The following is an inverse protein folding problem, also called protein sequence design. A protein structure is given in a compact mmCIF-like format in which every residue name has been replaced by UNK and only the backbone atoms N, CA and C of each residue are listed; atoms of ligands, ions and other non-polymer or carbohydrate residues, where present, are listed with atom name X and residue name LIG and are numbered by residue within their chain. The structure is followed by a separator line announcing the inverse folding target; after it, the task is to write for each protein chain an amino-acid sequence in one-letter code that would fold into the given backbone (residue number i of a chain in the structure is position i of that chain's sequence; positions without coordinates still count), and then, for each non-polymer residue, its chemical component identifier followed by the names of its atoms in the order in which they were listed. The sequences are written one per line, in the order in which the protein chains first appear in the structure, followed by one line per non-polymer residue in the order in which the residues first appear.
data_IF_489853344894
#
_entry.id   IF_489853344894
#
_cell.length_a   1.000
_cell.length_b   1.000
_cell.length_c   1.000
_cell.angle_alpha   90.00
_cell.angle_beta   90.00
_cell.angle_gamma   90.00
#
_symmetry.space_group_name_H-M   'P 1'
#
loop_
_entity.id
_entity.type
_entity.pdbx_description
1 polymer ?
#
# COMPACT_ATOMS: atom_id res chain seq x y z
N UNK A 1 44.77 -5.41 -11.01
CA UNK A 1 43.92 -4.55 -9.77
C UNK A 1 42.37 -5.18 -9.59
N UNK A 2 42.06 -5.61 -8.78
CA UNK A 2 40.04 -5.24 -8.77
C UNK A 2 39.44 -4.49 -9.28
N UNK A 3 38.15 -4.87 -10.36
CA UNK A 3 37.99 -3.88 -10.90
C UNK A 3 36.91 -3.12 -9.70
N UNK A 4 36.63 -1.98 -10.44
CA UNK A 4 35.60 -1.07 -9.42
C UNK A 4 34.32 -1.00 -10.15
N UNK A 5 33.78 0.29 -9.27
CA UNK A 5 32.50 0.76 -10.20
C UNK A 5 31.31 -0.51 -10.61
N UNK A 6 31.56 -2.00 -10.16
CA UNK A 6 30.64 -2.47 -10.17
C UNK A 6 28.84 -2.36 -10.22
N UNK A 7 28.13 -2.78 -11.32
CA UNK A 7 27.05 -2.68 -11.56
C UNK A 7 26.89 -3.94 -11.95
N UNK A 8 25.10 -4.16 -11.69
CA UNK A 8 24.30 -4.67 -12.55
C UNK A 8 24.48 -5.33 -13.93
N UNK A 9 25.05 -4.02 -14.68
CA UNK A 9 25.67 -4.41 -15.91
C UNK A 9 26.64 -4.32 -16.88
N UNK A 10 27.56 -3.64 -16.07
CA UNK A 10 28.99 -3.24 -16.00
C UNK A 10 30.21 -3.43 -15.00
N UNK A 11 31.47 -2.77 -15.03
CA UNK A 11 32.37 -2.82 -14.32
C UNK A 11 33.59 -2.14 -14.81
N UNK A 12 34.39 -1.08 -13.91
CA UNK A 12 35.56 -0.64 -15.05
C UNK A 12 36.67 -1.97 -13.94
N UNK A 13 37.18 -2.25 -15.30
CA UNK A 13 38.85 -3.23 -15.31
C UNK A 13 39.90 -1.98 -14.93
N UNK A 14 40.62 -2.84 -13.86
CA UNK A 14 41.80 -1.83 -13.72
C UNK A 14 43.13 -2.57 -13.66
N UNK A 15 44.25 -1.76 -14.04
CA UNK A 15 45.27 -2.29 -14.24
C UNK A 15 46.60 -1.17 -13.59
N UNK A 16 47.53 -1.13 -13.86
CA UNK A 16 48.72 -0.40 -13.51
C UNK A 16 48.96 0.07 -14.71
N UNK A 17 49.66 1.34 -14.45
CA UNK A 17 50.51 1.82 -15.91
C UNK A 17 51.75 0.86 -15.68
N UNK A 18 51.97 1.25 -17.52
CA UNK A 18 53.21 -0.16 -17.38
C UNK A 18 54.07 1.03 -18.43
N UNK A 19 55.31 1.61 -17.89
CA UNK A 19 56.06 2.44 -18.39
C UNK A 19 56.68 2.40 -20.40
N UNK A 20 56.81 2.82 -21.13
CA UNK A 20 57.20 3.16 -22.04
C UNK A 20 55.99 1.73 -23.67
N UNK A 21 54.94 1.65 -22.97
CA UNK A 21 53.74 1.28 -23.73
C UNK A 21 53.05 2.08 -24.73
N UNK A 22 52.52 1.88 -26.01
CA UNK A 22 52.08 2.58 -26.83
C UNK A 22 50.59 2.38 -26.32
N UNK A 23 50.03 1.47 -25.95
CA UNK A 23 48.57 0.93 -25.86
C UNK A 23 48.23 -0.11 -24.68
N UNK A 24 47.46 -0.50 -24.55
CA UNK A 24 46.53 -2.18 -24.05
C UNK A 24 45.60 -2.63 -25.29
N UNK A 25 45.47 -4.12 -25.05
CA UNK A 25 45.03 -4.37 -25.21
C UNK A 25 44.26 -5.82 -24.24
N UNK A 26 42.56 -5.75 -24.40
CA UNK A 26 41.44 -6.32 -23.31
C UNK A 26 40.83 -7.36 -24.10
N UNK A 27 41.01 -8.46 -23.34
CA UNK A 27 40.29 -9.69 -23.69
C UNK A 27 39.05 -9.72 -21.91
N UNK A 28 38.18 -9.90 -22.32
CA UNK A 28 37.02 -9.95 -21.41
C UNK A 28 36.00 -11.43 -21.30
N UNK A 29 35.80 -12.43 -20.56
CA UNK A 29 35.20 -13.62 -21.05
C UNK A 29 33.91 -13.71 -19.82
N UNK A 30 33.17 -14.51 -19.90
CA UNK A 30 32.14 -15.47 -18.97
C UNK A 30 32.72 -17.02 -18.54
N UNK A 31 34.18 -17.09 -19.56
CA UNK A 31 35.31 -18.39 -19.08
C UNK A 31 36.50 -17.93 -19.14
N UNK A 32 36.65 -18.46 -17.61
CA UNK A 32 38.83 -18.08 -17.25
C UNK A 32 39.06 -18.63 -18.27
N UNK A 33 39.07 -19.87 -18.92
CA UNK A 33 39.96 -20.04 -20.31
C UNK A 33 40.21 -19.17 -21.18
N UNK A 34 39.01 -18.20 -21.01
CA UNK A 34 38.70 -17.08 -22.62
C UNK A 34 38.56 -18.18 -23.83
N UNK A 35 37.73 -19.28 -23.84
CA UNK A 35 37.25 -20.01 -24.72
C UNK A 35 36.26 -19.17 -25.40
N UNK A 36 35.49 -18.45 -25.33
CA UNK A 36 34.61 -17.55 -25.44
C UNK A 36 34.91 -15.88 -25.16
N UNK A 37 34.64 -15.05 -25.72
CA UNK A 37 34.42 -13.47 -25.12
C UNK A 37 32.87 -12.83 -25.11
N UNK A 38 33.42 -12.09 -23.96
CA UNK A 38 32.22 -10.91 -24.45
C UNK A 38 32.08 -10.36 -25.64
N UNK A 39 31.10 -9.94 -26.43
CA UNK A 39 31.13 -9.39 -27.66
C UNK A 39 31.57 -7.82 -27.66
N UNK A 40 32.43 -7.59 -28.59
CA UNK A 40 33.51 -6.57 -28.22
C UNK A 40 34.50 -6.26 -27.64
N UNK A 41 34.71 -7.37 -26.97
CA UNK A 41 36.09 -7.44 -25.89
C UNK A 41 37.01 -8.91 -26.23
N UNK A 42 37.22 -8.73 -27.32
CA UNK A 42 38.15 -9.74 -27.80
C UNK A 42 39.21 -8.89 -28.04
N UNK A 43 40.41 -8.64 -27.67
CA UNK A 43 41.57 -8.16 -28.63
C UNK A 43 41.27 -6.70 -28.84
N UNK A 44 40.13 -6.10 -27.70
CA UNK A 44 40.01 -4.78 -27.88
C UNK A 44 41.25 -3.49 -27.84
N UNK A 45 41.52 -2.76 -28.45
CA UNK A 45 42.44 -1.81 -28.55
C UNK A 45 41.75 -0.85 -27.80
N UNK A 46 43.06 -0.52 -26.66
CA UNK A 46 43.02 0.46 -26.01
C UNK A 46 43.94 1.82 -25.94
N UNK A 47 43.86 2.81 -25.82
CA UNK A 47 45.37 3.55 -25.81
C UNK A 47 46.01 3.38 -24.13
N UNK A 48 46.86 4.04 -23.60
CA UNK A 48 47.51 4.58 -22.83
C UNK A 48 46.60 4.92 -21.93
N UNK A 49 45.84 3.89 -21.61
CA UNK A 49 45.10 4.08 -20.18
C UNK A 49 45.32 2.82 -19.24
N UNK A 50 44.93 3.33 -17.71
CA UNK A 50 44.76 2.45 -16.54
C UNK A 50 43.53 1.57 -15.91
N UNK A 51 42.43 2.08 -16.99
CA UNK A 51 41.41 1.59 -16.70
C UNK A 51 40.05 1.11 -18.11
N UNK A 52 39.38 0.44 -18.10
CA UNK A 52 38.34 0.43 -19.16
C UNK A 52 37.32 -0.11 -18.58
N UNK A 53 36.12 0.48 -19.23
CA UNK A 53 34.65 -0.15 -18.66
C UNK A 53 34.32 -0.78 -19.44
N UNK A 54 33.76 -1.88 -19.01
CA UNK A 54 33.18 -2.97 -19.51
C UNK A 54 31.69 -3.13 -19.47
N UNK A 55 30.80 -3.07 -20.44
CA UNK A 55 29.22 -2.92 -20.16
C UNK A 55 28.64 -3.96 -21.12
N UNK A 56 27.45 -3.91 -21.14
CA UNK A 56 26.54 -4.95 -21.57
C UNK A 56 26.88 -6.44 -21.33
N UNK A 57 26.95 -6.48 -20.18
CA UNK A 57 27.15 -7.81 -18.91
C UNK A 57 25.81 -8.15 -18.64
N UNK A 58 25.75 -9.21 -18.17
CA UNK A 58 24.48 -10.08 -17.29
C UNK A 58 24.61 -9.67 -15.98
N UNK A 59 23.27 -9.22 -15.23
CA UNK A 59 23.42 -9.47 -13.59
C UNK A 59 24.05 -10.68 -12.78
N UNK A 60 24.48 -10.34 -12.07
CA UNK A 60 24.70 -11.63 -11.17
C UNK A 60 25.80 -12.65 -11.69
N UNK A 61 26.58 -12.12 -13.03
CA UNK A 61 27.64 -13.37 -13.26
C UNK A 61 28.95 -13.05 -12.86
N UNK A 62 29.55 -13.53 -13.20
CA UNK A 62 31.11 -13.24 -13.19
C UNK A 62 31.71 -13.57 -14.30
N UNK A 63 32.67 -12.25 -14.81
CA UNK A 63 33.45 -12.36 -16.01
C UNK A 63 35.02 -12.77 -15.34
N UNK A 64 35.65 -13.10 -16.52
CA UNK A 64 36.97 -12.69 -16.06
C UNK A 64 37.85 -12.08 -17.43
N UNK A 65 38.62 -11.06 -16.96
CA UNK A 65 39.58 -10.37 -17.56
C UNK A 65 41.17 -10.17 -17.80
N UNK A 66 41.87 -9.70 -18.87
CA UNK A 66 43.38 -9.81 -19.14
C UNK A 66 43.69 -9.33 -19.86
N UNK A 67 44.88 -8.40 -20.02
CA UNK A 67 45.58 -7.78 -20.45
C UNK A 67 46.98 -8.13 -21.29
N UNK A 68 46.99 -6.99 -22.39
CA UNK A 68 48.24 -7.08 -22.89
C UNK A 68 48.56 -5.85 -23.30
N UNK A 69 49.89 -5.46 -22.69
CA UNK A 69 50.51 -4.42 -23.32
C UNK A 69 51.08 -4.41 -24.22
N UNK A 70 51.24 -3.17 -25.41
CA UNK A 70 51.78 -2.71 -26.75
C UNK A 70 52.80 -2.08 -26.47
N UNK A 71 54.00 -2.62 -26.85
CA UNK A 71 55.03 -1.80 -27.07
C UNK A 71 55.65 -2.06 -28.72
N UNK A 72 55.49 -0.81 -29.43
CA UNK A 72 55.98 -0.62 -30.92
C UNK A 72 54.95 -1.31 -31.52
N UNK A 73 53.61 -1.72 -31.43
CA UNK A 73 52.59 -2.80 -31.71
C UNK A 73 52.89 -4.12 -31.48
N UNK A 74 53.48 -4.44 -30.83
CA UNK A 74 54.12 -6.29 -30.18
C UNK A 74 53.39 -6.16 -29.04
N UNK A 75 52.53 -6.93 -28.72
CA UNK A 75 52.03 -7.02 -27.83
C UNK A 75 52.44 -7.94 -26.86
N UNK A 76 52.66 -8.01 -25.35
CA UNK A 76 52.91 -8.71 -24.73
C UNK A 76 52.51 -10.29 -24.57
N UNK A 77 53.07 -11.62 -23.58
CA UNK A 77 51.73 -12.30 -23.23
C UNK A 77 50.93 -11.65 -22.17
N UNK A 78 49.74 -12.89 -22.56
CA UNK A 78 48.69 -12.27 -21.48
C UNK A 78 48.90 -11.76 -20.13
N UNK A 79 48.44 -10.95 -19.66
CA UNK A 79 48.70 -11.28 -17.65
C UNK A 79 47.89 -11.90 -17.23
N UNK A 80 48.18 -12.08 -16.06
CA UNK A 80 47.12 -13.14 -15.04
C UNK A 80 45.69 -12.33 -15.34
N UNK A 81 44.56 -13.36 -15.43
CA UNK A 81 43.36 -13.03 -15.15
C UNK A 81 42.95 -12.70 -13.64
N UNK A 82 41.98 -11.78 -13.87
CA UNK A 82 41.21 -11.38 -12.63
C UNK A 82 39.78 -11.22 -13.23
N UNK A 83 39.43 -11.54 -11.98
CA UNK A 83 37.54 -11.59 -12.13
C UNK A 83 36.84 -10.82 -11.54
N UNK A 84 35.72 -10.21 -12.25
CA UNK A 84 34.94 -9.61 -11.31
C UNK A 84 33.48 -10.09 -12.11
N UNK A 85 32.58 -9.73 -10.51
CA UNK A 85 31.22 -10.36 -11.08
C UNK A 85 30.56 -9.10 -10.67
N UNK A 86 29.31 -8.88 -11.70
CA UNK A 86 28.34 -8.40 -12.03
C UNK A 86 27.48 -7.88 -10.50
N UNK A 87 26.76 -6.89 -10.07
CA UNK A 87 25.63 -7.26 -8.88
C UNK A 87 24.50 -7.35 -9.49
N UNK A 88 23.84 -8.36 -8.67
CA UNK A 88 22.13 -8.63 -9.10
C UNK A 88 21.17 -7.72 -8.81
N UNK A 89 20.35 -7.93 -10.32
CA UNK A 89 19.41 -6.66 -9.93
C UNK A 89 18.35 -6.53 -9.16
N UNK A 90 18.11 -5.77 -8.48
CA UNK A 90 16.98 -5.16 -7.25
C UNK A 90 15.51 -6.64 -7.77
N UNK A 91 14.95 -6.83 -6.81
CA UNK A 91 13.54 -7.79 -6.48
C UNK A 91 12.85 -6.97 -5.87
N UNK A 92 11.46 -6.57 -5.92
CA UNK A 92 10.91 -6.32 -4.73
C UNK A 92 10.12 -7.48 -4.17
N UNK A 93 10.41 -7.04 -2.88
CA UNK A 93 9.25 -7.91 -2.15
C UNK A 93 8.22 -6.81 -1.03
N UNK A 94 7.15 -7.48 -0.63
CA UNK A 94 6.25 -7.04 0.10
C UNK A 94 5.90 -7.80 1.51
N UNK A 95 5.80 -6.92 2.51
CA UNK A 95 5.49 -7.98 3.78
C UNK A 95 5.18 -7.37 5.11
N UNK A 96 3.63 -7.23 5.69
CA UNK A 96 2.94 -8.45 5.05
C UNK A 96 2.19 -8.01 3.49
N UNK A 97 1.73 -9.22 2.72
CA UNK A 97 1.48 -8.86 1.51
C UNK A 97 -0.19 -8.60 1.37
N UNK A 98 -0.52 -9.00 2.82
CA UNK A 98 -1.91 -8.26 2.94
C UNK A 98 -1.95 -7.58 3.93
N UNK A 99 -2.73 -6.43 4.20
CA UNK A 99 -3.43 -5.55 5.17
C UNK A 99 -5.02 -5.33 4.69
N UNK A 100 -5.51 -5.38 5.84
CA UNK A 100 -6.62 -5.78 6.61
C UNK A 100 -7.11 -4.70 7.21
N UNK A 101 -7.64 -3.78 6.88
CA UNK A 101 -8.55 -2.23 8.01
C UNK A 101 -9.69 -2.50 8.34
N UNK A 102 -10.22 -2.29 9.38
CA UNK A 102 -11.75 -1.84 9.64
C UNK A 102 -12.00 -0.43 10.74
N UNK A 103 -13.10 -0.44 10.18
CA UNK A 103 -13.64 0.75 11.25
C UNK A 103 -14.98 0.88 10.95
N UNK A 104 -15.50 2.17 11.90
CA UNK A 104 -17.27 2.25 11.38
C UNK A 104 -17.16 3.40 10.86
N UNK A 105 -18.91 3.49 10.23
CA UNK A 105 -19.15 4.18 9.53
C UNK A 105 -18.84 5.66 10.17
N UNK A 106 -17.85 7.01 9.52
CA UNK A 106 -17.89 7.92 9.59
C UNK A 106 -16.17 8.04 10.11
N UNK A 107 -15.49 7.07 10.84
CA UNK A 107 -14.36 6.91 11.12
C UNK A 107 -13.13 6.68 10.21
N UNK A 108 -12.26 6.79 10.28
CA UNK A 108 -10.61 5.90 9.46
C UNK A 108 -10.50 4.97 10.27
N UNK A 109 -9.92 3.86 9.82
CA UNK A 109 -8.95 3.13 10.62
C UNK A 109 -7.74 3.53 10.78
N UNK A 110 -6.86 2.63 11.95
CA UNK A 110 -5.55 3.10 12.32
C UNK A 110 -4.82 2.66 11.13
N UNK A 111 -3.79 3.48 10.93
CA UNK A 111 -2.56 3.14 9.81
C UNK A 111 -2.06 1.83 10.25
N UNK A 112 -1.52 1.02 9.10
CA UNK A 112 -0.50 -0.38 9.05
C UNK A 112 0.36 0.08 8.73
N UNK A 113 1.38 -1.02 8.73
CA UNK A 113 2.69 -0.66 7.87
C UNK A 113 3.00 -1.90 7.39
N UNK A 114 3.92 -1.40 6.32
CA UNK A 114 4.32 -2.99 5.82
C UNK A 114 5.71 -2.86 5.35
N UNK A 115 6.63 -3.32 5.45
CA UNK A 115 8.19 -3.37 4.55
C UNK A 115 7.81 -4.08 3.03
N UNK A 116 8.56 -2.79 2.08
CA UNK A 116 9.14 -2.94 0.59
C UNK A 116 10.41 -3.23 0.67
N UNK A 117 10.66 -4.60 0.49
CA UNK A 117 11.98 -5.32 0.71
C UNK A 117 13.11 -5.09 -0.76
N UNK A 118 14.67 -5.16 -0.87
CA UNK A 118 14.80 -5.59 -1.65
C UNK A 118 15.99 -6.57 -1.70
N UNK A 119 15.66 -7.68 -2.65
CA UNK A 119 16.82 -8.68 -2.18
C UNK A 119 17.95 -8.67 -3.22
N UNK A 120 18.11 -7.51 -3.84
CA UNK A 120 18.94 -7.58 -4.53
C UNK A 120 20.15 -6.05 -4.47
N UNK A 121 21.10 -7.01 -5.12
CA UNK A 121 22.17 -5.58 -4.72
C UNK A 121 22.38 -4.11 -5.85
N UNK A 122 21.55 -4.17 -6.41
CA UNK A 122 21.26 -2.82 -6.59
C UNK A 122 19.93 -2.16 -6.51
N UNK A 123 19.64 -1.18 -6.17
CA UNK A 123 18.99 -0.60 -5.88
C UNK A 123 17.78 -0.11 -6.71
N UNK A 124 16.81 -0.02 -6.43
CA UNK A 124 15.32 0.47 -7.18
C UNK A 124 14.50 1.72 -6.62
N UNK A 125 13.88 2.49 -7.41
CA UNK A 125 12.74 3.21 -6.84
C UNK A 125 11.45 2.31 -8.05
N UNK A 126 10.55 2.88 -6.83
CA UNK A 126 9.21 2.24 -6.96
C UNK A 126 7.95 3.41 -6.71
N UNK A 127 7.15 3.00 -7.45
CA UNK A 127 5.63 3.70 -7.40
C UNK A 127 4.17 2.62 -6.93
N UNK A 128 3.84 3.53 -6.09
CA UNK A 128 1.99 2.65 -6.07
C UNK A 128 0.65 2.92 -6.92
N UNK A 129 0.37 1.93 -7.37
CA UNK A 129 -1.19 3.11 -7.78
C UNK A 129 -2.06 1.66 -7.13
N UNK A 130 -3.20 1.86 -7.29
CA UNK A 130 -4.44 0.74 -6.79
C UNK A 130 -5.80 0.47 -7.37
N UNK A 131 -6.08 -0.70 -7.80
CA UNK A 131 -7.06 -1.04 -8.67
C UNK A 131 -8.11 -1.36 -7.65
N UNK A 132 -9.24 -0.84 -7.43
CA UNK A 132 -10.52 -1.11 -6.54
C UNK A 132 -11.32 -1.33 -6.63
N UNK A 133 -11.99 -2.31 -5.82
CA UNK A 133 -13.34 -3.09 -6.21
C UNK A 133 -14.77 -2.44 -6.62
N UNK A 134 -15.80 -2.36 -6.93
CA UNK A 134 -16.77 -2.04 -7.49
C UNK A 134 -17.18 -1.33 -6.24
N UNK A 135 -17.71 0.00 -6.29
CA UNK A 135 -18.48 1.08 -5.18
C UNK A 135 -17.77 2.17 -4.02
N UNK A 136 -16.39 2.00 -4.39
CA UNK A 136 -15.52 2.89 -3.87
C UNK A 136 -14.24 2.87 -4.77
N UNK A 137 -13.33 4.21 -4.90
CA UNK A 137 -12.14 4.33 -5.38
C UNK A 137 -11.54 5.58 -3.99
N UNK A 138 -10.24 5.50 -4.19
CA UNK A 138 -9.47 6.74 -3.73
C UNK A 138 -9.37 6.39 -2.61
N UNK A 139 -9.50 5.09 -1.57
CA UNK A 139 -9.59 5.74 -0.53
C UNK A 139 -8.39 4.63 0.64
N UNK A 140 -7.20 4.26 -0.56
CA UNK A 140 -5.89 3.68 -0.21
C UNK A 140 -4.93 4.89 -1.12
N UNK A 141 -4.13 5.34 -0.26
CA UNK A 141 -2.86 6.40 0.10
C UNK A 141 -2.33 6.21 -1.17
N UNK A 142 -1.53 6.56 -1.96
CA UNK A 142 -0.25 6.17 -3.32
C UNK A 142 1.12 6.49 -2.12
N UNK A 143 1.97 5.73 -2.15
CA UNK A 143 2.91 5.44 -2.09
C UNK A 143 4.23 5.26 -3.10
N UNK A 144 5.82 5.71 -2.61
CA UNK A 144 6.58 5.97 -3.39
C UNK A 144 7.98 5.91 -3.10
N UNK A 145 9.03 5.64 -3.70
CA UNK A 145 10.33 5.97 -3.32
C UNK A 145 11.45 4.91 -3.50
N UNK A 146 12.31 4.88 -2.91
CA UNK A 146 13.53 4.25 -3.54
C UNK A 146 13.79 3.22 -2.25
N UNK A 147 14.46 1.60 -2.77
CA UNK A 147 14.64 0.52 -1.40
C UNK A 147 16.17 0.65 -1.53
N UNK A 148 17.36 0.57 -0.99
CA UNK A 148 18.51 0.43 -0.78
C UNK A 148 18.84 -0.91 -1.37
N UNK A 149 20.23 -1.10 -1.87
CA UNK A 149 20.28 -3.16 -1.81
C UNK A 149 20.56 -3.30 -0.68
N UNK A 150 20.22 -4.66 -0.65
CA UNK A 150 19.96 -5.79 0.53
C UNK A 150 19.01 -5.54 1.33
N UNK A 151 18.08 -4.10 1.28
CA UNK A 151 17.56 -3.77 2.34
C UNK A 151 15.93 -3.63 2.55
N UNK A 152 15.31 -3.39 3.51
CA UNK A 152 14.04 -3.23 3.25
C UNK A 152 13.93 -1.59 3.99
N UNK A 153 12.41 -1.11 3.39
CA UNK A 153 12.05 -0.15 3.56
C UNK A 153 10.77 0.54 3.83
N UNK A 154 10.18 0.46 5.37
CA UNK A 154 8.73 0.46 5.67
C UNK A 154 8.39 1.39 5.52
N UNK A 155 6.93 1.38 5.18
CA UNK A 155 5.87 2.49 4.50
C UNK A 155 4.64 2.37 5.40
N UNK A 156 3.58 2.94 5.93
CA UNK A 156 2.73 3.35 6.22
C UNK A 156 1.56 3.25 5.27
N UNK A 157 0.84 2.24 5.33
CA UNK A 157 -0.27 2.16 4.25
C UNK A 157 -1.75 2.94 5.37
N UNK A 158 -2.10 4.06 4.50
CA UNK A 158 -3.10 5.36 5.03
C UNK A 158 -4.45 4.58 4.30
N UNK A 159 -5.77 5.05 5.20
CA UNK A 159 -7.01 4.77 4.53
C UNK A 159 -7.64 5.78 5.07
N UNK A 160 -8.51 6.48 3.95
CA UNK A 160 -9.26 7.61 4.39
C UNK A 160 -10.78 6.63 3.84
N UNK A 161 -11.29 6.11 4.93
CA UNK A 161 -12.66 5.64 5.10
C UNK A 161 -14.36 6.64 5.44
N UNK A 162 -13.85 7.69 6.43
CA UNK A 162 -14.54 8.43 7.10
C UNK A 162 -16.17 8.71 6.27
N UNK A 163 -15.81 8.89 4.25
CA UNK A 163 -16.61 9.32 3.56
C UNK A 163 -17.65 8.03 3.50
N UNK A 164 -16.96 6.65 3.36
CA UNK A 164 -17.59 5.76 2.51
C UNK A 164 -18.55 4.91 3.52
N UNK A 165 -19.85 4.46 2.53
CA UNK A 165 -20.78 3.92 3.48
C UNK A 165 -20.46 2.60 3.97
N UNK A 166 -20.91 2.37 4.87
CA UNK A 166 -20.67 0.58 5.60
C UNK A 166 -21.15 -0.33 4.75
N UNK A 167 -19.92 -1.20 4.77
CA UNK A 167 -19.94 -2.15 3.74
C UNK A 167 -17.92 -3.29 3.75
N UNK A 168 -18.14 -3.62 2.49
CA UNK A 168 -16.47 -4.46 2.33
C UNK A 168 -16.05 -3.74 1.27
N UNK A 169 -14.98 -3.44 1.18
CA UNK A 169 -14.24 -2.82 0.15
C UNK A 169 -12.64 -3.69 -0.02
N UNK A 170 -11.92 -4.15 -1.14
CA UNK A 170 -10.81 -4.17 -1.25
C UNK A 170 -10.03 -3.55 -2.44
N UNK A 171 -9.10 -3.36 -2.71
CA UNK A 171 -7.38 -2.79 -3.84
C UNK A 171 -6.76 -3.92 -3.80
N UNK A 172 -6.04 -3.94 -4.89
CA UNK A 172 -4.68 -4.58 -5.03
C UNK A 172 -4.22 -3.38 -5.63
N UNK A 173 -2.85 -3.41 -4.42
CA UNK A 173 -1.92 -2.18 -4.67
C UNK A 173 -0.55 -2.99 -5.06
N UNK A 174 -0.22 -2.47 -6.27
CA UNK A 174 0.51 -2.48 -7.47
C UNK A 174 1.95 -2.08 -7.29
N UNK A 175 2.76 -1.93 -7.11
CA UNK A 175 4.14 -1.17 -6.73
C UNK A 175 4.71 -1.83 -8.21
N UNK A 176 4.90 -0.86 -8.69
CA UNK A 176 5.98 -0.95 -10.23
C UNK A 176 7.11 -0.30 -9.89
N UNK A 177 8.02 -0.57 -10.96
CA UNK A 177 9.47 -0.19 -10.62
C UNK A 177 9.96 -0.72 -12.05
N UNK A 178 10.88 0.40 -12.74
CA UNK A 178 11.14 0.44 -13.72
C UNK A 178 12.37 -0.58 -14.24
N UNK A 179 13.46 -1.02 -13.45
CA UNK A 179 14.63 -1.96 -12.76
C UNK A 179 14.59 -2.68 -12.14
N UNK A 180 13.06 -2.96 -10.94
CA UNK A 180 13.52 -4.35 -10.39
C UNK A 180 12.54 -5.70 -11.48
N UNK A 181 13.48 -6.79 -11.22
CA UNK A 181 13.20 -7.87 -12.26
C UNK A 181 12.20 -8.57 -11.73
N UNK A 182 11.05 -8.30 -10.63
CA UNK A 182 9.84 -9.03 -10.41
C UNK A 182 8.61 -8.00 -10.93
N UNK A 183 9.20 -6.83 -11.23
CA UNK A 183 8.13 -5.70 -11.34
C UNK A 183 6.80 -6.04 -12.27
N UNK A 184 5.33 -5.63 -12.34
CA UNK A 184 4.98 -5.50 -10.76
C UNK A 184 4.87 -6.31 -9.69
N UNK A 185 4.73 -5.77 -8.42
CA UNK A 185 4.12 -6.80 -7.38
C UNK A 185 2.72 -6.34 -6.55
N UNK A 186 2.47 -6.99 -6.41
CA UNK A 186 0.77 -7.46 -5.83
C UNK A 186 0.77 -7.11 -4.47
N UNK A 187 0.44 -5.93 -3.51
CA UNK A 187 -0.06 -6.16 -2.34
C UNK A 187 -1.56 -6.01 -2.12
N UNK A 188 -2.43 -7.10 -1.36
CA UNK A 188 -3.66 -7.10 -1.13
C UNK A 188 -4.21 -6.24 -0.36
N UNK A 189 -5.28 -5.30 -0.04
CA UNK A 189 -5.43 -4.34 1.01
C UNK A 189 -7.49 -4.68 0.98
N UNK A 190 -7.82 -5.33 1.94
CA UNK A 190 -9.28 -5.10 2.56
C UNK A 190 -9.62 -4.00 3.69
N UNK A 191 -10.86 -3.29 3.31
CA UNK A 191 -11.53 -2.56 4.42
C UNK A 191 -12.82 -3.20 4.55
N UNK A 192 -13.22 -2.95 5.76
CA UNK A 192 -14.54 -3.35 5.94
C UNK A 192 -15.04 -1.86 7.33
N UNK A 193 -16.00 -1.07 6.87
CA UNK A 193 -16.84 -0.69 7.11
C UNK A 193 -17.97 -0.94 8.05
N UNK A 194 -17.80 -1.17 9.23
CA UNK A 194 -19.27 -1.45 10.37
C UNK A 194 -20.35 -0.13 10.08
N UNK A 195 -21.21 -0.66 10.30
CA UNK A 195 -22.18 -0.07 10.71
C UNK A 195 -21.99 1.22 11.90
N UNK A 196 -22.11 2.69 12.29
CA UNK A 196 -21.86 3.54 13.65
C UNK A 196 -23.38 3.02 14.05
N UNK A 197 -23.66 2.93 15.25
CA UNK A 197 -24.56 3.00 16.18
C UNK A 197 -25.36 4.13 16.55
N UNK A 198 -26.66 4.54 16.91
CA UNK A 198 -26.73 5.57 17.27
C UNK A 198 -28.19 5.46 18.43
N UNK A 199 -28.32 6.35 18.85
CA UNK A 199 -29.34 6.57 19.74
C UNK A 199 -30.47 7.68 20.04
N UNK A 200 -31.26 7.39 20.34
CA UNK A 200 -32.86 7.93 21.02
C UNK A 200 -32.57 9.04 21.79
N UNK A 201 -32.93 10.16 21.50
CA UNK A 201 -33.05 11.43 22.76
C UNK A 201 -34.83 11.71 22.73
N UNK A 202 -35.28 10.84 23.61
CA UNK A 202 -36.97 10.76 23.93
C UNK A 202 -37.41 11.63 25.01
N UNK A 203 -37.84 12.87 25.05
CA UNK A 203 -37.92 13.67 26.25
C UNK A 203 -39.14 13.28 27.13
N UNK A 204 -39.09 12.93 28.38
CA UNK A 204 -39.89 12.61 29.18
C UNK A 204 -41.32 13.23 29.44
N UNK A 205 -42.59 12.51 28.87
CA UNK A 205 -43.55 13.10 28.95
C UNK A 205 -44.41 12.68 30.65
N UNK A 206 -44.57 13.87 30.91
CA UNK A 206 -45.24 13.77 32.43
C UNK A 206 -46.80 13.54 32.19
N UNK A 207 -47.05 13.39 33.28
CA UNK A 207 -48.70 12.84 33.26
C UNK A 207 -49.62 13.82 32.72
N UNK A 208 -51.02 13.73 31.84
CA UNK A 208 -51.90 14.12 31.13
C UNK A 208 -53.01 13.77 31.89
N UNK A 209 -53.76 15.39 31.50
CA UNK A 209 -55.33 14.88 31.18
C UNK A 209 -55.84 14.29 30.59
N UNK A 210 -56.98 13.30 29.99
CA UNK A 210 -57.80 12.35 29.20
C UNK A 210 -58.00 13.83 27.87
N UNK A 211 -58.21 15.00 27.53
CA UNK A 211 -58.40 16.08 26.87
C UNK A 211 -56.90 16.13 26.05
N UNK A 212 -56.10 16.15 26.60
CA UNK A 212 -54.98 16.67 26.44
C UNK A 212 -54.81 16.30 24.82
N UNK A 213 -53.85 16.83 24.02
CA UNK A 213 -53.02 16.51 22.85
C UNK A 213 -51.35 16.95 23.38
N UNK A 214 -50.70 15.80 22.93
CA UNK A 214 -48.66 15.80 23.05
C UNK A 214 -48.06 15.54 22.21
N UNK A 215 -47.73 16.71 21.29
CA UNK A 215 -46.74 16.45 20.41
C UNK A 215 -45.35 15.98 20.60
N UNK A 216 -45.27 14.44 19.81
CA UNK A 216 -44.32 13.20 20.32
C UNK A 216 -42.83 14.17 18.99
N UNK A 217 -42.22 14.44 19.99
CA UNK A 217 -41.13 14.93 19.11
C UNK A 217 -39.43 13.84 20.06
N UNK A 218 -38.89 13.01 18.73
CA UNK A 218 -37.63 13.01 19.50
C UNK A 218 -36.55 12.97 18.14
N UNK A 219 -35.28 12.96 18.59
CA UNK A 219 -34.28 13.07 17.65
C UNK A 219 -33.23 11.57 17.96
N UNK A 220 -32.73 10.78 16.61
CA UNK A 220 -32.02 10.18 16.76
C UNK A 220 -30.13 10.38 16.53
N UNK A 221 -29.31 10.40 16.95
CA UNK A 221 -27.93 11.08 16.83
C UNK A 221 -27.37 10.18 15.34
N UNK A 222 -28.24 9.67 14.32
CA UNK A 222 -28.00 10.10 13.37
C UNK A 222 -28.71 10.55 12.41
N UNK A 223 -29.04 11.71 12.78
CA UNK A 223 -30.25 12.50 11.84
C UNK A 223 -31.31 11.55 11.37
N UNK A 224 -31.54 10.58 11.54
CA UNK A 224 -32.47 9.72 11.12
C UNK A 224 -33.94 9.94 11.59
N UNK A 225 -35.04 10.18 11.09
CA UNK A 225 -36.80 10.26 11.31
C UNK A 225 -36.52 8.76 12.36
N UNK A 226 -37.52 9.63 13.99
CA UNK A 226 -37.87 8.84 14.78
C UNK A 226 -39.27 8.60 14.34
N UNK A 227 -39.73 7.27 14.62
CA UNK A 227 -41.04 6.51 14.65
C UNK A 227 -41.99 6.37 16.18
N UNK A 228 -43.08 6.65 16.42
CA UNK A 228 -43.91 6.54 17.69
C UNK A 228 -44.94 5.38 17.65
N UNK A 229 -44.85 4.72 18.35
CA UNK A 229 -46.11 4.04 18.59
C UNK A 229 -46.81 3.96 20.00
N UNK A 230 -48.05 3.51 20.34
CA UNK A 230 -48.23 3.42 21.47
C UNK A 230 -48.06 2.12 22.05
N UNK A 231 -47.11 2.00 23.26
CA UNK A 231 -47.09 0.46 23.69
C UNK A 231 -48.10 0.04 24.32
N UNK A 232 -48.73 1.07 25.12
CA UNK A 232 -49.73 0.01 25.95
C UNK A 232 -50.80 1.27 26.68
N UNK A 233 -52.01 1.46 26.98
CA UNK A 233 -52.76 1.92 27.31
C UNK A 233 -53.83 2.87 26.65
N UNK A 234 -54.85 3.37 26.86
CA UNK A 234 -55.79 4.30 26.24
C UNK A 234 -55.01 5.75 24.87
N UNK A 235 -53.67 5.24 24.60
CA UNK A 235 -53.44 6.43 23.94
C UNK A 235 -53.92 6.40 22.45
N UNK A 236 -53.46 7.14 21.42
CA UNK A 236 -53.97 6.87 20.40
C UNK A 236 -52.81 8.11 19.15
N UNK A 237 -52.16 7.61 18.59
CA UNK A 237 -51.22 8.04 17.54
C UNK A 237 -51.55 9.08 15.96
N UNK A 238 -52.01 10.05 15.80
CA UNK A 238 -52.20 10.20 14.39
C UNK A 238 -51.03 11.78 14.04
N UNK A 239 -51.42 11.09 12.21
CA UNK A 239 -50.53 12.33 12.19
C UNK A 239 -49.03 11.87 11.87
N UNK A 240 -48.89 10.28 12.96
CA UNK A 240 -47.21 9.66 13.17
C UNK A 240 -46.58 10.57 14.81
N UNK A 241 -47.34 11.90 15.05
CA UNK A 241 -46.85 12.45 16.16
C UNK A 241 -47.44 13.08 17.05
N UNK A 242 -48.98 13.42 16.68
CA UNK A 242 -50.37 13.70 17.33
C UNK A 242 -50.50 12.86 18.59
N UNK A 243 -50.32 12.70 20.01
CA UNK A 243 -50.87 11.82 20.51
C UNK A 243 -51.80 12.00 21.43
N UNK A 244 -53.11 11.66 21.15
CA UNK A 244 -54.46 11.83 22.42
C UNK A 244 -55.01 10.94 23.35
N UNK A 245 -55.67 11.31 23.85
CA UNK A 245 -56.49 9.87 24.99
C UNK A 245 -57.71 9.65 24.80
N UNK A 246 -57.70 8.40 24.90
CA UNK A 246 -59.70 8.03 24.86
C UNK A 246 -60.01 7.13 26.03
N UNK A 247 -59.40 7.69 26.92
CA UNK A 247 -59.57 7.35 28.67
C UNK A 247 -58.30 7.59 29.25
N UNK A 248 -59.00 7.48 30.95
CA UNK A 248 -57.85 7.42 31.79
C UNK A 248 -57.03 6.15 32.05
N UNK A 249 -56.05 6.33 32.46
CA UNK A 249 -55.19 4.68 32.95
C UNK A 249 -53.74 5.06 32.53
N UNK A 250 -52.93 4.47 32.82
CA UNK A 250 -51.29 4.09 32.22
C UNK A 250 -51.20 4.03 30.78
N UNK A 251 -50.79 4.90 30.43
CA UNK A 251 -50.30 5.19 28.77
C UNK A 251 -48.62 4.67 28.68
N UNK A 252 -47.98 4.18 27.36
CA UNK A 252 -46.80 3.66 27.31
C UNK A 252 -46.71 4.12 25.54
N UNK A 253 -45.45 4.83 25.39
CA UNK A 253 -45.09 5.44 24.11
C UNK A 253 -44.10 5.31 23.96
N UNK A 254 -43.75 4.15 22.61
CA UNK A 254 -42.47 4.17 22.36
C UNK A 254 -41.56 4.48 21.17
N UNK A 255 -40.85 5.30 21.43
CA UNK A 255 -39.63 5.71 20.51
C UNK A 255 -38.59 5.08 19.46
N UNK A 256 -38.93 4.58 18.13
CA UNK A 256 -38.23 3.85 17.65
C UNK A 256 -37.66 4.35 16.66
N UNK A 257 -35.98 3.86 16.09
CA UNK A 257 -35.23 4.08 15.27
C UNK A 257 -34.60 2.74 14.56
N UNK A 258 -35.28 2.41 13.19
CA UNK A 258 -34.44 1.14 12.48
C UNK A 258 -33.25 1.11 11.54
N UNK A 259 -32.65 2.04 11.85
CA UNK A 259 -31.13 2.35 11.56
C UNK A 259 -31.11 2.12 9.80
N UNK A 260 -30.17 1.94 8.83
CA UNK A 260 -30.32 2.35 7.55
C UNK A 260 -29.14 1.77 6.94
N UNK A 261 -28.51 1.76 5.58
CA UNK A 261 -26.92 1.73 5.10
C UNK A 261 -26.44 1.50 6.22
N UNK A 262 -26.14 2.80 6.93
CA UNK A 262 -24.75 2.94 7.54
C UNK A 262 -24.81 3.11 9.30
N UNK A 263 -26.13 2.99 9.54
CA UNK A 263 -26.15 3.05 11.21
C UNK A 263 -26.89 1.95 11.64
N UNK A 264 -26.99 1.52 12.74
CA UNK A 264 -27.73 0.51 13.60
C UNK A 264 -28.70 0.57 14.03
N UNK A 265 -29.51 -0.04 14.05
CA UNK A 265 -31.09 0.42 14.82
C UNK A 265 -30.77 1.03 16.11
N UNK A 266 -31.40 1.87 16.75
CA UNK A 266 -31.37 2.54 18.09
C UNK A 266 -31.93 1.41 19.19
N UNK A 267 -31.61 1.35 20.39
CA UNK A 267 -32.49 0.71 21.56
C UNK A 267 -33.34 1.91 21.90
N UNK A 268 -34.80 1.23 21.17
CA UNK A 268 -35.83 1.97 21.77
C UNK A 268 -36.39 2.46 23.25
N UNK A 269 -36.66 3.82 22.77
CA UNK A 269 -37.02 4.40 24.32
C UNK A 269 -38.32 4.52 24.59
N UNK A 270 -38.61 4.67 25.48
CA UNK A 270 -40.06 4.05 26.66
C UNK A 270 -40.04 5.24 27.36
N UNK A 271 -41.41 5.88 26.77
CA UNK A 271 -41.94 6.71 28.32
C UNK A 271 -43.56 6.01 28.38
N UNK A 272 -43.72 6.37 30.00
CA UNK A 272 -44.63 5.85 30.82
C UNK A 272 -45.14 6.51 31.79
N UNK A 273 -46.47 7.42 32.16
CA UNK A 273 -47.26 8.32 32.40
C UNK A 273 -48.37 7.69 32.32
N UNK A 274 -49.50 8.59 33.61
CA UNK A 274 -50.25 8.46 33.82
C UNK A 274 -51.34 9.36 33.40
N UNK A 275 -52.65 9.00 32.59
CA UNK A 275 -53.40 9.92 32.22
C UNK A 275 -54.71 9.47 33.22
N UNK A 276 -55.33 11.17 33.42
CA UNK A 276 -56.35 11.07 34.47
C UNK A 276 -57.52 11.80 33.71
#
# INVERSE_FOLDING_TARGET
MPATSITAYAFDAQWSPVAEVAAFRLDVSGDSGFSSYVPGYQDLALGDVGTASVTGLLPGVTYYYRLRSVREGIPSSNSASQAATTLTEGAIGIDPPVLNFSCTYGTDPADQTYAVTNSGETAYAFASSADYSPGASGWLAAVAGTVSSNSALVRTAVVAAASLNAGSYWATQSLTSATATNSPQAQFVSLTVAKADQTIAFPAIGDQETTDAVGLSATATSGLGVSFAVGSGPGTIAGGTNLTFTGAGTVSVVASQGGDTNWNAAAEVTNTFNVT
#
